data_IF_034497699662
#
_entry.id   IF_034497699662
#
_cell.length_a   1.000
_cell.length_b   1.000
_cell.length_c   1.000
_cell.angle_alpha   90.00
_cell.angle_beta   90.00
_cell.angle_gamma   90.00
#
_symmetry.space_group_name_H-M   'P 1'
#
loop_
_entity.id
_entity.type
_entity.pdbx_description
1 polymer ?
#
# COMPACT_ATOMS: atom_id res chain seq x y z
N UNK A 1 12.12 -22.02 11.78
CA UNK A 1 13.37 -21.10 12.28
C UNK A 1 14.21 -20.52 11.08
N UNK A 2 13.94 -18.93 11.72
CA UNK A 2 14.16 -17.90 11.14
C UNK A 2 15.83 -17.73 10.71
N UNK A 3 16.17 -17.53 10.00
CA UNK A 3 17.60 -16.38 9.51
C UNK A 3 17.99 -15.42 10.52
N UNK A 4 19.35 -15.27 10.39
CA UNK A 4 19.36 -14.46 11.39
C UNK A 4 20.02 -13.11 10.88
N UNK A 5 20.08 -11.68 11.06
CA UNK A 5 20.25 -10.79 10.01
C UNK A 5 21.52 -10.87 9.19
N UNK A 6 22.38 -11.12 9.65
CA UNK A 6 24.02 -11.44 9.19
C UNK A 6 24.01 -12.71 7.87
N UNK A 7 22.85 -13.36 8.32
CA UNK A 7 22.63 -14.43 7.02
C UNK A 7 21.55 -14.15 5.95
N UNK A 8 21.25 -12.86 6.11
CA UNK A 8 20.52 -12.17 4.69
C UNK A 8 20.84 -11.15 4.37
N UNK A 9 21.00 -11.74 2.90
CA UNK A 9 21.38 -10.43 1.93
C UNK A 9 21.21 -9.26 2.01
N UNK A 10 22.28 -8.05 1.65
CA UNK A 10 22.10 -6.80 1.57
C UNK A 10 20.60 -6.12 1.42
N UNK A 11 20.45 -6.76 -0.04
CA UNK A 11 19.05 -6.73 -0.84
C UNK A 11 18.07 -7.14 -0.13
N UNK A 12 17.72 -8.04 0.63
CA UNK A 12 16.58 -8.93 1.79
C UNK A 12 16.50 -7.84 2.91
N UNK A 13 17.62 -7.47 3.34
CA UNK A 13 17.61 -6.31 4.43
C UNK A 13 16.95 -5.25 4.25
N UNK A 14 17.34 -4.73 2.76
CA UNK A 14 16.71 -3.17 2.59
C UNK A 14 15.19 -3.70 2.06
N UNK A 15 14.95 -4.78 1.84
CA UNK A 15 13.38 -5.14 1.81
C UNK A 15 12.78 -5.24 2.19
N UNK A 16 13.19 -5.73 3.71
CA UNK A 16 12.62 -5.84 5.11
C UNK A 16 11.97 -4.48 5.66
N UNK A 17 13.19 -3.47 5.19
CA UNK A 17 13.14 -2.15 6.65
C UNK A 17 12.00 -1.86 4.84
N UNK A 18 11.74 -1.08 4.01
CA UNK A 18 11.08 -0.70 3.09
C UNK A 18 9.77 -1.42 3.41
N UNK A 19 9.54 -2.30 3.55
CA UNK A 19 8.26 -3.16 3.79
C UNK A 19 7.41 -2.60 5.11
N UNK A 20 8.18 -2.59 5.75
CA UNK A 20 8.27 -2.31 7.70
C UNK A 20 7.67 -0.63 7.19
N UNK A 21 8.29 -0.15 6.16
CA UNK A 21 8.50 1.25 6.80
C UNK A 21 6.99 1.42 5.85
N UNK A 22 6.75 1.36 4.46
CA UNK A 22 5.30 1.08 3.94
C UNK A 22 4.15 1.01 4.72
N UNK A 23 4.42 -0.41 5.19
CA UNK A 23 3.37 -0.49 6.21
C UNK A 23 2.96 0.08 6.86
N UNK A 24 3.65 0.80 8.05
CA UNK A 24 3.41 1.59 9.32
C UNK A 24 3.05 3.40 8.33
N UNK A 25 3.71 3.74 7.13
CA UNK A 25 3.24 4.77 6.96
C UNK A 25 1.98 5.27 6.31
N UNK A 26 1.56 3.72 5.62
CA UNK A 26 0.36 4.06 4.79
C UNK A 26 -0.71 3.97 5.11
N UNK A 27 -1.53 4.97 4.84
CA UNK A 27 -3.20 5.31 4.62
C UNK A 27 -3.28 4.27 4.05
N UNK A 28 -4.68 3.52 4.89
CA UNK A 28 -5.61 2.66 4.04
C UNK A 28 -6.65 2.84 4.48
N UNK A 29 -7.67 2.35 4.09
CA UNK A 29 -8.90 2.87 3.93
C UNK A 29 -10.01 2.91 5.60
N UNK A 30 -9.48 2.22 6.00
CA UNK A 30 -9.60 1.57 7.76
C UNK A 30 -8.55 2.12 9.00
N UNK A 31 -7.15 2.29 8.76
CA UNK A 31 -6.22 3.24 9.16
C UNK A 31 -5.38 3.99 8.67
N UNK A 32 -5.02 5.17 9.39
CA UNK A 32 -4.25 6.68 8.68
C UNK A 32 -3.14 5.89 9.09
N UNK A 33 -1.92 6.11 8.08
CA UNK A 33 -0.50 6.32 8.65
C UNK A 33 0.05 6.61 9.81
N UNK A 34 1.02 5.77 10.40
CA UNK A 34 1.57 6.79 11.54
C UNK A 34 2.46 8.17 11.24
N UNK A 35 2.54 8.88 12.31
CA UNK A 35 3.04 10.02 11.84
C UNK A 35 4.65 10.02 11.83
N UNK A 36 5.61 10.90 11.61
CA UNK A 36 7.04 11.19 11.53
C UNK A 36 7.46 10.33 13.03
N UNK A 37 6.63 10.77 13.59
CA UNK A 37 7.65 10.81 15.36
C UNK A 37 7.49 8.97 15.53
N UNK A 38 6.28 9.02 15.52
CA UNK A 38 5.65 7.14 15.75
C UNK A 38 6.73 6.34 14.84
N UNK A 39 6.61 6.72 13.64
CA UNK A 39 7.65 5.68 12.44
C UNK A 39 8.68 6.21 13.29
N UNK A 40 9.15 6.54 13.28
CA UNK A 40 11.03 6.54 14.26
C UNK A 40 10.93 5.93 15.24
N UNK A 41 10.13 6.28 16.16
CA UNK A 41 10.20 5.52 17.20
C UNK A 41 9.83 4.00 17.29
N UNK A 42 9.14 3.52 15.69
CA UNK A 42 8.93 1.76 16.03
C UNK A 42 9.61 1.43 15.19
N UNK A 43 10.23 2.17 14.06
CA UNK A 43 11.59 1.74 13.80
C UNK A 43 12.82 1.66 14.65
N UNK A 44 12.89 1.98 15.47
CA UNK A 44 14.21 2.13 16.10
C UNK A 44 13.94 1.34 17.20
N UNK A 45 13.03 1.17 17.78
CA UNK A 45 12.34 -0.17 18.94
C UNK A 45 12.52 -1.53 18.22
N UNK A 46 12.56 -1.70 16.73
CA UNK A 46 12.58 -2.85 15.81
C UNK A 46 14.12 -3.15 15.45
N UNK A 47 14.98 -2.21 15.33
CA UNK A 47 16.47 -2.31 15.53
C UNK A 47 16.81 -2.72 16.82
N UNK A 48 16.59 -2.05 17.85
CA UNK A 48 17.07 -2.79 18.95
C UNK A 48 16.34 -4.12 19.58
N UNK A 49 15.66 -4.61 19.27
CA UNK A 49 15.18 -5.92 18.80
C UNK A 49 15.53 -7.37 18.28
N UNK A 50 16.30 -6.32 17.46
CA UNK A 50 17.29 -7.09 16.37
C UNK A 50 16.43 -7.28 14.72
N UNK A 51 15.38 -7.12 14.76
CA UNK A 51 14.14 -7.27 13.59
C UNK A 51 14.76 -6.12 12.41
N UNK A 52 15.38 -5.74 12.39
CA UNK A 52 15.47 -4.76 11.79
C UNK A 52 17.30 -3.99 11.48
N UNK A 53 18.14 -4.13 10.59
CA UNK A 53 19.43 -3.72 10.06
C UNK A 53 19.18 -2.25 10.64
N UNK A 54 20.31 -1.75 11.45
CA UNK A 54 20.57 -0.63 11.94
C UNK A 54 21.05 0.14 11.21
N UNK A 55 22.17 -0.60 9.89
CA UNK A 55 22.55 0.45 8.55
C UNK A 55 21.55 0.92 8.08
N UNK A 56 20.93 0.52 7.39
CA UNK A 56 19.39 0.45 6.37
C UNK A 56 18.32 1.86 7.24
N UNK A 57 18.15 0.88 8.18
CA UNK A 57 16.98 2.22 8.98
C UNK A 57 17.92 3.64 9.00
N UNK A 58 19.00 3.46 9.61
CA UNK A 58 19.99 5.17 9.41
C UNK A 58 19.96 5.32 8.02
N UNK A 59 19.85 5.03 7.01
CA UNK A 59 20.06 5.92 5.61
C UNK A 59 18.53 5.91 5.39
N UNK A 60 17.43 4.95 5.66
CA UNK A 60 16.47 5.51 5.51
C UNK A 60 15.88 6.64 6.35
N UNK A 61 16.45 6.66 7.24
CA UNK A 61 15.60 7.98 8.47
C UNK A 61 16.77 9.60 7.77
N UNK A 62 17.93 8.77 7.40
CA UNK A 62 18.62 10.11 6.53
C UNK A 62 18.00 10.96 5.50
N UNK A 63 16.88 9.90 4.85
CA UNK A 63 16.37 10.50 3.99
C UNK A 63 14.70 10.03 4.01
N UNK A 64 14.23 10.55 5.11
CA UNK A 64 13.04 10.13 5.07
C UNK A 64 12.48 10.63 4.34
N UNK A 65 11.57 12.42 4.58
CA UNK A 65 11.17 13.54 3.46
C UNK A 65 10.75 12.75 1.92
N UNK A 66 12.42 12.45 1.45
CA UNK A 66 12.66 12.08 0.06
C UNK A 66 11.69 10.48 -0.46
N UNK A 67 12.06 9.57 0.99
CA UNK A 67 11.55 7.95 0.77
C UNK A 67 9.84 8.42 0.59
N UNK A 68 9.20 9.06 2.07
CA UNK A 68 8.03 9.43 2.28
C UNK A 68 7.26 10.04 1.08
N UNK A 69 8.25 10.64 0.34
CA UNK A 69 6.82 11.55 -0.81
C UNK A 69 7.50 10.34 -1.92
N UNK A 70 8.24 9.95 -2.08
CA UNK A 70 8.21 8.79 -3.24
C UNK A 70 7.20 7.90 -2.82
N UNK A 71 7.37 7.02 -1.87
CA UNK A 71 6.11 6.31 -1.40
C UNK A 71 4.65 6.96 -1.45
N UNK A 72 4.22 8.17 -0.91
CA UNK A 72 3.33 9.13 -1.13
C UNK A 72 2.65 9.12 -2.84
N UNK A 73 3.63 9.11 -3.10
CA UNK A 73 2.85 9.17 -4.75
C UNK A 73 2.92 7.91 -5.46
N UNK A 74 3.72 6.94 -5.19
CA UNK A 74 2.74 5.96 -5.28
C UNK A 74 1.76 5.48 -5.21
N UNK A 75 1.43 5.61 -3.64
CA UNK A 75 0.29 5.20 -3.06
C UNK A 75 -1.05 6.13 -3.93
N UNK A 76 -0.75 7.06 -3.77
CA UNK A 76 -2.14 8.53 -4.52
C UNK A 76 -1.84 7.89 -6.17
N UNK A 77 -1.18 7.06 -6.74
CA UNK A 77 -0.92 6.84 -8.07
C UNK A 77 -2.02 5.36 -8.27
N UNK A 78 -1.83 4.41 -7.58
CA UNK A 78 -2.08 2.93 -6.91
C UNK A 78 -3.75 3.29 -6.71
N UNK A 79 -4.07 4.07 -6.04
CA UNK A 79 -5.41 4.40 -5.49
C UNK A 79 -6.18 5.25 -6.94
N UNK A 80 -5.66 5.73 -7.59
CA UNK A 80 -6.68 6.06 -9.04
C UNK A 80 -6.68 5.23 -9.13
N UNK A 81 -5.47 4.53 -10.05
CA UNK A 81 -5.63 3.20 -10.62
C UNK A 81 -6.77 2.12 -10.27
N UNK A 82 -6.75 1.96 -9.00
CA UNK A 82 -7.98 1.18 -8.69
C UNK A 82 -9.06 1.80 -8.61
N UNK A 83 -9.51 3.18 -7.86
CA UNK A 83 -10.95 3.88 -8.39
C UNK A 83 -11.13 3.78 -9.75
N UNK A 84 -10.37 4.14 -10.74
CA UNK A 84 -11.01 4.16 -11.95
C UNK A 84 -11.69 2.52 -12.70
N UNK A 85 -10.43 1.43 -11.92
CA UNK A 85 -10.96 0.13 -12.42
C UNK A 85 -12.27 -0.20 -11.31
N UNK A 86 -12.47 0.00 -10.29
CA UNK A 86 -13.67 -0.19 -9.75
C UNK A 86 -14.73 0.76 -9.94
N UNK A 87 -14.60 1.67 -10.41
CA UNK A 87 -15.68 2.73 -11.75
C UNK A 87 -16.09 1.90 -12.93
N UNK A 88 -14.41 1.76 -13.55
CA UNK A 88 -15.22 0.46 -14.92
C UNK A 88 -16.02 -0.91 -14.70
N UNK A 89 -15.71 -1.21 -13.44
CA UNK A 89 -16.70 -2.34 -12.88
C UNK A 89 -17.70 -2.24 -12.52
N UNK A 90 -18.44 -1.44 -11.80
CA UNK A 90 -19.60 -0.82 -11.99
C UNK A 90 -20.34 -0.33 -12.77
N UNK A 91 -19.91 0.16 -13.84
CA UNK A 91 -20.57 0.99 -14.60
C UNK A 91 -20.78 -0.49 -15.83
N UNK A 92 -19.71 -1.77 -16.01
CA UNK A 92 -19.95 -2.94 -17.00
C UNK A 92 -21.27 -3.53 -16.01
N UNK A 93 -21.58 -3.44 -14.35
CA UNK A 93 -22.79 -4.17 -13.90
C UNK A 93 -23.98 -3.45 -14.29
N UNK A 94 -23.57 -2.09 -14.58
CA UNK A 94 -25.06 -1.13 -14.72
C UNK A 94 -25.57 -1.77 -16.29
N UNK A 95 -24.94 -1.46 -17.10
CA UNK A 95 -24.88 -1.44 -18.63
C UNK A 95 -25.69 -3.12 -18.77
N UNK A 96 -25.34 -4.30 -18.05
CA UNK A 96 -26.16 -5.45 -18.24
C UNK A 96 -27.42 -5.56 -17.55
N UNK A 97 -27.39 -4.69 -16.50
CA UNK A 97 -29.24 -4.41 -16.20
C UNK A 97 -30.00 -3.34 -17.01
N UNK A 98 -29.47 -2.59 -17.70
CA UNK A 98 -29.70 -2.20 -18.40
C UNK A 98 -30.83 -2.22 -19.78
N UNK A 99 -29.72 -3.24 -20.19
CA UNK A 99 -29.95 -4.36 -21.50
C UNK A 99 -31.06 -5.20 -21.28
N UNK A 100 -31.17 -5.58 -19.87
CA UNK A 100 -31.91 -6.81 -19.38
C UNK A 100 -33.58 -6.21 -19.48
N UNK A 101 -33.54 -4.96 -18.73
CA UNK A 101 -34.63 -4.08 -18.74
C UNK A 101 -35.09 -3.43 -20.23
N UNK A 102 -34.48 -3.78 -20.60
CA UNK A 102 -34.70 -3.49 -22.40
C UNK A 102 -35.67 -4.35 -23.21
N UNK A 103 -35.21 -5.50 -22.87
CA UNK A 103 -35.50 -6.51 -23.20
C UNK A 103 -37.20 -7.01 -23.02
N UNK A 104 -37.70 -6.48 -21.74
CA UNK A 104 -39.11 -7.05 -20.97
C UNK A 104 -39.77 -6.35 -21.70
N UNK A 105 -39.54 -5.02 -22.49
CA UNK A 105 -40.77 -4.21 -22.57
C UNK A 105 -40.97 -4.01 -24.20
N UNK A 106 -40.47 -4.94 -24.75
CA UNK A 106 -41.33 -5.20 -25.92
C UNK A 106 -42.06 -6.58 -26.10
N UNK A 107 -42.87 -7.47 -25.44
CA UNK A 107 -43.66 -8.01 -25.12
C UNK A 107 -44.59 -7.80 -24.53
N UNK A 108 -45.37 -6.75 -24.91
CA UNK A 108 -45.93 -5.86 -24.24
C UNK A 108 -47.21 -4.44 -25.47
N UNK A 109 -47.33 -5.54 -26.71
CA UNK A 109 -48.08 -4.59 -27.30
C UNK A 109 -49.20 -5.06 -28.39
N UNK A 110 -50.28 -5.65 -28.30
CA UNK A 110 -51.46 -6.64 -28.67
C UNK A 110 -52.08 -5.48 -29.31
#
# INVERSE_FOLDING_TARGET
MGRTAEQLSLGARIMQVADVFTAITEDRPYRAGMTTEQTVEVMHGLVENGALDHEVVQVLMTHFDEINEARMREQRRAKREFEAFAEDVRNASADEADMNLSSEKNVGVA
#
